data_IF_593452128622
#
_entry.id   IF_593452128622
#
_cell.length_a   1.000
_cell.length_b   1.000
_cell.length_c   1.000
_cell.angle_alpha   90.00
_cell.angle_beta   90.00
_cell.angle_gamma   90.00
#
_symmetry.space_group_name_H-M   'P 1'
#
loop_
_entity.id
_entity.type
_entity.pdbx_description
1 polymer ?
#
# COMPACT_ATOMS: atom_id res chain seq x y z
N UNK A 1 36.57 20.21 -7.48
CA UNK A 1 36.05 19.48 -8.86
C UNK A 1 34.93 17.65 -8.45
N UNK A 2 33.96 18.19 -8.32
CA UNK A 2 33.07 17.04 -8.14
C UNK A 2 33.30 16.12 -9.16
N UNK A 3 33.68 14.90 -9.03
CA UNK A 3 33.39 13.85 -10.24
C UNK A 3 31.92 13.26 -10.59
N UNK A 4 32.11 13.18 -11.75
CA UNK A 4 30.60 12.93 -11.45
C UNK A 4 29.66 11.34 -10.67
N UNK A 5 31.30 10.44 -10.90
CA UNK A 5 31.14 9.36 -9.84
C UNK A 5 30.91 9.80 -7.78
N UNK A 6 30.76 11.18 -7.69
CA UNK A 6 30.40 11.09 -6.48
C UNK A 6 29.38 11.31 -6.14
N UNK A 7 28.64 11.94 -6.97
CA UNK A 7 27.05 11.96 -7.59
C UNK A 7 26.23 10.49 -7.42
N UNK A 8 27.24 9.78 -7.98
CA UNK A 8 26.13 8.59 -7.96
C UNK A 8 25.98 7.60 -7.26
N UNK A 9 26.43 7.77 -6.13
CA UNK A 9 25.89 6.94 -4.71
C UNK A 9 24.66 7.35 -4.41
N UNK A 10 24.95 9.28 -3.93
CA UNK A 10 23.85 9.73 -3.53
C UNK A 10 22.43 9.56 -4.63
N UNK A 11 23.06 9.71 -5.71
CA UNK A 11 21.59 9.81 -6.75
C UNK A 11 20.83 8.31 -6.49
N UNK A 12 21.74 7.04 -6.32
CA UNK A 12 21.43 5.70 -6.30
C UNK A 12 20.76 5.54 -5.17
N UNK A 13 20.70 6.37 -4.09
CA UNK A 13 20.04 6.04 -2.74
C UNK A 13 19.05 6.90 -2.52
N UNK A 14 19.02 8.06 -3.23
CA UNK A 14 17.64 8.76 -3.31
C UNK A 14 16.69 8.41 -4.59
N UNK A 15 16.98 7.53 -5.40
CA UNK A 15 16.25 7.19 -6.52
C UNK A 15 15.81 5.16 -5.46
N UNK A 16 16.66 4.61 -4.50
CA UNK A 16 16.31 3.88 -3.98
C UNK A 16 15.45 3.79 -2.91
N UNK A 17 15.39 5.29 -1.96
CA UNK A 17 14.25 5.87 -0.92
C UNK A 17 13.17 5.98 -1.72
N UNK A 18 13.01 6.77 -3.07
CA UNK A 18 11.81 6.99 -3.92
C UNK A 18 11.01 5.71 -4.41
N UNK A 19 12.26 4.83 -4.83
CA UNK A 19 10.92 3.35 -5.24
C UNK A 19 10.95 2.79 -4.16
N UNK A 20 11.57 2.79 -2.74
CA UNK A 20 10.78 2.12 -1.73
C UNK A 20 9.74 3.07 -0.75
N UNK A 21 9.54 4.46 -0.93
CA UNK A 21 8.28 5.08 -0.86
C UNK A 21 6.74 5.24 -1.74
N UNK A 22 7.37 4.45 -3.29
CA UNK A 22 6.57 4.47 -4.01
C UNK A 22 6.12 3.00 -4.38
N UNK A 23 6.96 1.95 -2.92
CA UNK A 23 6.31 0.48 -2.95
C UNK A 23 4.75 0.82 -3.02
N UNK A 24 4.13 -0.65 -3.38
CA UNK A 24 2.67 -0.29 -3.18
C UNK A 24 2.45 -0.91 -2.06
N UNK A 25 3.25 -1.54 -1.19
CA UNK A 25 2.91 -1.76 -0.21
C UNK A 25 3.06 -0.21 1.17
N UNK A 26 3.96 0.49 1.12
CA UNK A 26 3.98 1.59 1.45
C UNK A 26 2.85 2.79 1.29
N UNK A 27 2.32 2.58 -0.08
CA UNK A 27 1.17 3.53 -0.35
C UNK A 27 -0.13 3.56 -0.07
N UNK A 28 -0.29 1.97 0.34
CA UNK A 28 -1.54 1.23 0.79
C UNK A 28 -1.40 1.50 1.86
N UNK A 29 -0.24 1.12 2.94
CA UNK A 29 -0.44 1.80 4.26
C UNK A 29 -0.63 3.08 4.64
N UNK A 30 -0.13 4.39 3.85
CA UNK A 30 -0.36 5.57 3.90
C UNK A 30 -1.87 6.05 3.56
N UNK A 31 -2.43 5.22 2.75
CA UNK A 31 -4.21 5.37 2.16
C UNK A 31 -5.11 4.75 2.52
N UNK A 32 -4.80 3.45 3.31
CA UNK A 32 -5.13 3.06 3.64
C UNK A 32 -5.53 2.22 5.56
N UNK A 33 -5.87 2.90 6.01
CA UNK A 33 -6.14 2.91 7.95
C UNK A 33 -7.32 2.33 8.18
N UNK A 34 -7.42 1.68 9.03
CA UNK A 34 -8.70 1.19 10.09
C UNK A 34 -8.42 1.80 11.74
N UNK A 35 -9.65 2.41 11.83
CA UNK A 35 -9.90 2.39 13.41
C UNK A 35 -10.81 2.55 13.89
N UNK A 36 -11.11 1.13 15.04
CA UNK A 36 -12.35 0.68 15.17
C UNK A 36 -13.38 0.50 13.85
N UNK A 37 -14.23 1.54 13.87
CA UNK A 37 -15.37 1.06 12.68
C UNK A 37 -15.53 2.10 12.13
N UNK A 38 -14.21 2.98 11.88
CA UNK A 38 -13.75 3.87 10.59
C UNK A 38 -12.57 3.31 10.26
N UNK A 39 -13.02 3.79 8.85
CA UNK A 39 -12.57 3.41 7.65
C UNK A 39 -11.78 4.57 6.60
N UNK A 40 -10.57 5.07 6.97
CA UNK A 40 -9.98 5.94 6.01
C UNK A 40 -9.14 5.58 5.02
N UNK A 41 -9.57 6.09 3.87
CA UNK A 41 -9.34 6.03 2.27
C UNK A 41 -8.65 7.17 1.49
N UNK A 42 -7.48 7.56 1.30
CA UNK A 42 -6.86 8.68 1.43
C UNK A 42 -7.47 9.61 2.16
N UNK A 43 -7.67 10.68 1.57
CA UNK A 43 -8.71 11.84 2.28
C UNK A 43 -9.83 11.93 2.75
N UNK A 44 -10.92 10.46 2.64
CA UNK A 44 -12.24 10.28 2.65
C UNK A 44 -12.29 9.01 4.09
N UNK A 45 -13.35 9.35 5.06
CA UNK A 45 -13.50 8.37 6.24
C UNK A 45 -14.84 7.92 5.99
N UNK A 46 -15.11 7.00 6.06
CA UNK A 46 -16.12 6.00 5.93
C UNK A 46 -16.25 4.83 7.34
N UNK A 47 -17.74 5.10 7.99
CA UNK A 47 -17.87 4.41 9.02
C UNK A 47 -18.35 2.91 8.94
N UNK A 48 -18.03 2.09 9.32
CA UNK A 48 -18.54 0.79 8.80
C UNK A 48 -19.38 0.35 9.90
N UNK A 49 -20.68 0.10 8.80
CA UNK A 49 -21.46 -0.65 9.91
C UNK A 49 -21.43 -2.37 9.13
N UNK A 50 -20.98 -2.85 8.57
CA UNK A 50 -21.06 -4.28 7.71
C UNK A 50 -19.27 -4.76 7.12
N UNK A 51 -19.64 -6.14 7.08
CA UNK A 51 -18.33 -6.63 6.83
C UNK A 51 -17.76 -5.70 5.30
N UNK A 52 -16.07 -5.66 5.47
CA UNK A 52 -15.66 -5.14 3.79
C UNK A 52 -15.61 -6.20 3.35
N UNK A 53 -15.25 -5.82 2.15
CA UNK A 53 -14.82 -7.09 0.86
C UNK A 53 -13.68 -6.48 0.21
N UNK A 54 -12.77 -7.15 0.40
CA UNK A 54 -11.62 -6.37 -0.69
C UNK A 54 -11.66 -6.84 -1.86
N UNK A 55 -11.60 -6.12 -2.60
CA UNK A 55 -11.40 -7.03 -4.46
C UNK A 55 -9.95 -6.08 -4.87
N UNK A 56 -9.48 -6.45 -5.68
CA UNK A 56 -8.02 -6.17 -6.16
C UNK A 56 -7.82 -6.72 -7.51
N UNK A 57 -7.25 -6.03 -8.15
CA UNK A 57 -7.03 -6.70 -9.95
C UNK A 57 -5.85 -6.21 -10.25
N UNK A 58 -5.61 -6.98 -11.20
CA UNK A 58 -4.30 -6.74 -12.24
C UNK A 58 -2.74 -7.04 -11.45
N UNK A 59 -1.70 -7.35 -11.80
CA UNK A 59 -0.20 -7.70 -11.99
C UNK A 59 0.14 -7.63 -10.19
N UNK A 60 -0.36 -6.59 -9.91
CA UNK A 60 -0.05 -5.85 -8.06
C UNK A 60 -0.86 -6.68 -7.42
N UNK A 61 -2.13 -6.98 -7.87
CA UNK A 61 -3.01 -7.31 -7.06
C UNK A 61 -2.59 -8.56 -5.60
N UNK A 62 -1.85 -9.76 -6.00
CA UNK A 62 -1.21 -10.24 -4.62
C UNK A 62 -0.70 -9.38 -3.54
N UNK A 63 0.58 -8.65 -3.96
CA UNK A 63 0.93 -7.49 -2.95
C UNK A 63 0.05 -6.73 -2.39
N UNK A 64 -0.78 -5.78 -3.11
CA UNK A 64 -2.16 -5.08 -2.46
C UNK A 64 -3.03 -5.85 -1.64
N UNK A 65 -3.53 -7.17 -2.02
CA UNK A 65 -3.94 -8.18 -0.27
C UNK A 65 -3.09 -8.01 0.69
N UNK A 66 -1.82 -8.69 0.29
CA UNK A 66 -1.04 -9.34 1.62
C UNK A 66 -0.80 -8.14 2.14
N UNK A 67 -0.85 -6.51 1.76
CA UNK A 67 -0.36 -5.65 2.12
C UNK A 67 -1.81 -4.91 3.41
N UNK A 68 -2.99 -5.41 2.89
CA UNK A 68 -4.18 -5.03 3.01
C UNK A 68 -4.50 -5.74 4.24
N UNK A 69 -4.30 -7.27 4.13
CA UNK A 69 -4.47 -7.92 5.17
C UNK A 69 -3.76 -8.06 6.33
N UNK A 70 -2.66 -7.14 6.54
CA UNK A 70 -1.24 -6.45 7.59
C UNK A 70 -2.26 -5.60 8.47
N UNK A 71 -3.24 -5.11 7.35
CA UNK A 71 -4.38 -3.34 7.75
C UNK A 71 -5.05 -4.62 9.04
N UNK A 72 -4.92 -4.05 10.74
CA UNK A 72 -5.77 -5.34 11.14
C UNK A 72 -6.97 -5.21 11.20
N UNK A 73 -8.00 -5.72 9.97
CA UNK A 73 -9.29 -6.30 9.89
C UNK A 73 -9.67 -7.48 10.48
N UNK A 74 -10.13 -7.54 11.46
CA UNK A 74 -10.56 -8.52 12.70
C UNK A 74 -11.75 -8.48 12.13
N UNK A 75 -12.50 -7.89 11.23
CA UNK A 75 -13.68 -8.41 10.62
C UNK A 75 -13.74 -8.28 9.17
N UNK A 76 -12.92 -8.78 7.84
CA UNK A 76 -12.99 -8.96 6.88
C UNK A 76 -13.14 -9.98 6.36
N UNK A 77 -13.97 -10.55 5.38
CA UNK A 77 -13.66 -11.41 4.32
C UNK A 77 -13.23 -11.33 3.13
N UNK A 78 -12.07 -11.35 2.73
CA UNK A 78 -11.15 -11.43 1.82
C UNK A 78 -11.46 -12.43 0.04
N UNK A 79 -11.78 -11.93 -0.68
CA UNK A 79 -12.16 -12.62 -1.92
C UNK A 79 -10.94 -12.05 -2.76
N UNK A 80 -9.41 -13.37 -3.05
CA UNK A 80 -8.96 -13.28 -3.52
C UNK A 80 -10.04 -14.06 -4.97
N UNK A 81 -9.77 -12.89 -6.06
CA UNK A 81 -10.11 -13.60 -7.59
C UNK A 81 -8.38 -13.82 -8.54
N UNK A 82 -8.48 -14.86 -8.70
CA UNK A 82 -7.44 -14.99 -9.41
C UNK A 82 -8.07 -15.60 -10.76
N UNK A 83 -7.75 -14.80 -11.97
CA UNK A 83 -8.28 -15.06 -13.02
C UNK A 83 -7.64 -12.99 -13.49
N UNK A 84 -6.43 -13.16 -14.49
CA UNK A 84 -5.94 -12.59 -15.85
C UNK A 84 -4.66 -12.95 -15.85
#
# INVERSE_FOLDING_TARGET
>A
MKTASSLFIPCLSAFKTTLNSSTLGAYINKCLSLNGNQLKVADRLYLLNKNVHLVAIGKAAPVMVETAEKVDFTKMTIHRLDNY
#
